data_IF_453781746645
#
_entry.id   IF_453781746645
#
_cell.length_a   1.000
_cell.length_b   1.000
_cell.length_c   1.000
_cell.angle_alpha   90.00
_cell.angle_beta   90.00
_cell.angle_gamma   90.00
#
_symmetry.space_group_name_H-M   'P 1'
#
loop_
_entity.id
_entity.type
_entity.pdbx_description
1 polymer ?
#
# COMPACT_ATOMS: atom_id res chain seq x y z
N UNK A 1 -36.41 -21.41 -17.43
CA UNK A 1 -35.67 -21.41 -15.95
C UNK A 1 -34.74 -22.19 -16.00
N UNK A 2 -33.41 -22.19 -15.70
CA UNK A 2 -32.24 -22.65 -15.54
C UNK A 2 -32.77 -23.32 -14.23
N UNK A 3 -32.38 -24.87 -14.05
CA UNK A 3 -32.79 -25.68 -12.70
C UNK A 3 -30.81 -26.02 -12.37
N UNK A 4 -30.92 -24.98 -11.38
CA UNK A 4 -29.18 -26.31 -10.75
C UNK A 4 -29.34 -26.62 -9.67
N UNK A 5 -28.44 -28.00 -9.75
CA UNK A 5 -28.80 -29.14 -8.83
C UNK A 5 -27.83 -29.18 -7.98
N UNK A 6 -27.96 -28.88 -6.64
CA UNK A 6 -27.02 -28.73 -5.72
C UNK A 6 -26.73 -30.32 -4.81
N UNK A 7 -25.44 -30.85 -4.56
CA UNK A 7 -25.51 -32.21 -3.69
C UNK A 7 -25.29 -31.48 -2.08
N UNK A 8 -26.41 -31.98 -1.64
CA UNK A 8 -26.36 -32.01 -0.18
C UNK A 8 -26.25 -33.33 0.61
N UNK A 9 -25.26 -33.28 0.91
CA UNK A 9 -24.79 -34.82 1.80
C UNK A 9 -24.60 -35.83 0.42
N UNK A 10 -23.78 -36.84 0.86
CA UNK A 10 -23.36 -37.87 -0.13
C UNK A 10 -24.39 -38.62 -0.88
N UNK A 11 -25.91 -38.72 -0.61
CA UNK A 11 -27.10 -39.35 -1.27
C UNK A 11 -28.09 -38.78 -1.91
N UNK A 12 -28.05 -37.06 -1.67
CA UNK A 12 -29.08 -36.04 -1.76
C UNK A 12 -28.96 -34.78 -2.22
N UNK A 13 -29.69 -34.85 -3.82
CA UNK A 13 -29.71 -33.80 -4.58
C UNK A 13 -30.77 -33.20 -4.32
N UNK A 14 -30.55 -31.76 -4.10
CA UNK A 14 -31.42 -30.84 -3.87
C UNK A 14 -31.63 -29.70 -5.45
N UNK A 15 -33.03 -30.12 -5.84
CA UNK A 15 -33.34 -29.26 -6.89
C UNK A 15 -33.87 -27.90 -6.09
N UNK A 16 -32.86 -27.09 -6.33
CA UNK A 16 -33.58 -25.70 -6.17
C UNK A 16 -33.73 -24.77 -7.48
N UNK A 17 -35.33 -24.64 -7.17
CA UNK A 17 -35.39 -23.65 -8.46
C UNK A 17 -34.91 -22.77 -7.95
N UNK A 18 -33.87 -21.49 -8.69
CA UNK A 18 -33.46 -20.53 -8.30
C UNK A 18 -35.23 -19.58 -8.85
N UNK A 19 -35.84 -18.86 -7.76
CA UNK A 19 -36.52 -17.59 -8.38
C UNK A 19 -36.10 -17.05 -9.05
N UNK A 20 -36.68 -16.72 -10.28
CA UNK A 20 -36.20 -16.02 -11.40
C UNK A 20 -36.42 -14.67 -10.69
N UNK A 21 -35.20 -13.87 -11.02
CA UNK A 21 -35.10 -12.95 -10.19
C UNK A 21 -36.20 -11.74 -10.73
N UNK A 22 -37.36 -11.59 -10.27
CA UNK A 22 -38.21 -10.64 -10.60
C UNK A 22 -37.97 -9.17 -10.61
N UNK A 23 -37.99 -8.34 -11.44
CA UNK A 23 -37.68 -6.93 -11.25
C UNK A 23 -38.52 -6.22 -10.34
N UNK A 24 -37.61 -5.66 -9.07
CA UNK A 24 -38.61 -5.10 -8.07
C UNK A 24 -39.46 -4.03 -8.65
N UNK A 25 -40.59 -3.59 -7.90
CA UNK A 25 -41.78 -2.81 -8.04
C UNK A 25 -40.96 -1.39 -8.49
N UNK A 26 -40.31 -0.93 -7.62
CA UNK A 26 -39.15 0.07 -8.51
C UNK A 26 -38.79 0.14 -9.58
N UNK A 27 -37.89 -0.95 -10.12
CA UNK A 27 -37.98 -1.54 -11.40
C UNK A 27 -38.64 -1.89 -12.49
N UNK A 28 -40.37 -2.27 -12.01
CA UNK A 28 -41.20 -2.53 -12.49
C UNK A 28 -41.71 -0.97 -12.98
N UNK A 29 -42.09 -0.02 -12.52
CA UNK A 29 -42.53 1.38 -12.48
C UNK A 29 -41.62 2.43 -13.34
N UNK A 30 -40.02 2.29 -13.14
CA UNK A 30 -39.11 2.57 -13.53
C UNK A 30 -39.27 2.30 -15.48
N UNK A 31 -39.47 1.26 -15.64
CA UNK A 31 -39.57 0.35 -16.52
C UNK A 31 -40.80 0.83 -17.52
N UNK A 32 -41.92 0.92 -17.07
CA UNK A 32 -43.15 1.46 -17.49
C UNK A 32 -43.32 3.04 -17.90
N UNK A 33 -41.98 3.40 -17.42
CA UNK A 33 -41.86 5.07 -17.93
C UNK A 33 -41.32 5.49 -19.06
N UNK A 34 -40.24 4.63 -19.26
CA UNK A 34 -39.73 4.27 -20.22
C UNK A 34 -39.94 3.32 -21.38
N UNK A 35 -40.91 2.55 -21.24
CA UNK A 35 -41.23 1.25 -22.45
C UNK A 35 -42.88 1.89 -23.19
N UNK A 36 -42.87 1.47 -24.37
CA UNK A 36 -44.42 1.94 -24.76
C UNK A 36 -45.73 0.74 -24.00
N UNK A 37 -47.08 1.15 -24.77
CA UNK A 37 -48.28 0.29 -24.18
C UNK A 37 -47.99 -1.07 -24.28
N UNK A 38 -46.99 -2.00 -24.84
CA UNK A 38 -46.13 -2.76 -24.99
C UNK A 38 -45.55 -3.47 -24.23
N UNK A 39 -45.02 -2.79 -23.37
CA UNK A 39 -44.06 -2.83 -22.57
C UNK A 39 -42.53 -3.49 -22.91
N UNK A 40 -42.71 -2.50 -24.40
CA UNK A 40 -41.13 -2.56 -24.98
C UNK A 40 -40.34 -0.99 -24.55
N UNK A 41 -39.46 -1.26 -24.40
CA UNK A 41 -37.91 0.39 -24.36
C UNK A 41 -37.63 -0.06 -25.61
N UNK A 42 -37.76 0.79 -26.75
CA UNK A 42 -37.05 0.89 -28.08
C UNK A 42 -35.60 1.84 -27.64
N UNK A 43 -35.13 2.10 -28.80
CA UNK A 43 -34.01 2.73 -28.69
C UNK A 43 -33.71 3.91 -28.47
N UNK A 44 -34.51 4.81 -28.58
CA UNK A 44 -34.86 6.17 -28.66
C UNK A 44 -35.33 6.18 -26.94
N UNK A 45 -36.45 5.40 -26.52
CA UNK A 45 -36.53 5.46 -25.36
C UNK A 45 -35.64 4.97 -23.84
N UNK A 46 -34.71 3.85 -24.31
CA UNK A 46 -33.88 3.58 -24.00
C UNK A 46 -32.76 4.76 -23.59
N UNK A 47 -32.44 5.45 -24.47
CA UNK A 47 -31.58 7.14 -24.79
C UNK A 47 -31.81 7.59 -23.99
N UNK A 48 -33.46 8.54 -23.84
CA UNK A 48 -34.04 9.11 -22.80
C UNK A 48 -33.73 8.36 -21.26
N UNK A 49 -33.65 6.83 -20.91
CA UNK A 49 -33.09 6.68 -19.91
C UNK A 49 -31.96 6.64 -19.28
N UNK A 50 -30.85 6.49 -20.52
CA UNK A 50 -29.48 6.64 -19.90
C UNK A 50 -29.40 8.39 -19.90
N UNK A 51 -29.75 9.02 -20.41
CA UNK A 51 -29.57 10.56 -20.39
C UNK A 51 -30.32 10.84 -18.87
N UNK A 52 -31.84 10.43 -18.61
CA UNK A 52 -32.67 11.11 -17.46
C UNK A 52 -32.04 10.47 -16.32
N UNK A 53 -31.87 9.10 -16.46
CA UNK A 53 -31.61 8.32 -15.10
C UNK A 53 -30.24 8.08 -14.69
N UNK A 54 -29.58 7.72 -15.63
CA UNK A 54 -28.33 6.98 -15.77
C UNK A 54 -27.38 8.78 -15.86
N UNK A 55 -27.32 9.79 -16.09
CA UNK A 55 -26.98 10.86 -16.09
C UNK A 55 -25.80 10.97 -17.36
N UNK A 56 -25.92 10.19 -18.20
CA UNK A 56 -24.90 9.88 -19.30
C UNK A 56 -25.64 11.16 -20.14
N UNK A 57 -25.23 12.25 -20.32
CA UNK A 57 -25.69 13.12 -21.14
C UNK A 57 -25.14 13.46 -22.11
N UNK A 58 -23.91 13.10 -22.65
CA UNK A 58 -23.20 12.33 -23.58
C UNK A 58 -23.38 11.46 -24.72
N UNK A 59 -24.49 10.41 -24.19
CA UNK A 59 -24.73 9.51 -24.87
C UNK A 59 -25.48 9.99 -25.78
N UNK A 60 -25.31 9.11 -27.37
CA UNK A 60 -25.93 8.81 -29.02
C UNK A 60 -27.14 7.90 -28.79
N UNK A 61 -27.41 7.72 -29.32
CA UNK A 61 -28.78 7.15 -29.76
C UNK A 61 -28.14 5.85 -30.60
N UNK A 62 -26.57 5.62 -30.95
CA UNK A 62 -26.02 4.89 -31.48
C UNK A 62 -25.26 4.23 -30.22
N UNK A 63 -24.69 4.54 -29.41
CA UNK A 63 -24.48 4.01 -27.85
C UNK A 63 -25.56 3.13 -27.49
N UNK A 64 -26.89 3.59 -27.33
CA UNK A 64 -28.41 2.89 -26.67
C UNK A 64 -28.43 2.09 -27.50
N UNK A 65 -28.47 1.93 -28.96
CA UNK A 65 -28.31 0.74 -29.72
C UNK A 65 -27.34 -0.49 -29.25
N UNK A 66 -26.24 0.34 -29.02
CA UNK A 66 -24.84 -1.19 -28.81
C UNK A 66 -24.72 -1.33 -27.87
N UNK A 67 -25.61 -1.09 -26.64
CA UNK A 67 -25.57 -1.95 -25.20
C UNK A 67 -27.00 -2.62 -25.44
N UNK A 68 -27.91 -1.93 -26.45
CA UNK A 68 -28.67 -2.98 -26.50
C UNK A 68 -28.54 -4.20 -27.12
N UNK A 69 -28.14 -4.57 -28.34
CA UNK A 69 -27.50 -5.28 -28.85
C UNK A 69 -27.00 -6.48 -27.88
N UNK A 70 -25.76 -5.47 -27.42
CA UNK A 70 -24.37 -6.66 -26.13
C UNK A 70 -25.34 -7.32 -25.12
N UNK A 71 -26.55 -6.82 -24.50
CA UNK A 71 -27.66 -7.40 -23.49
C UNK A 71 -28.53 -8.03 -24.18
N UNK A 72 -28.74 -7.57 -25.13
CA UNK A 72 -30.02 -8.91 -25.68
C UNK A 72 -29.51 -9.76 -26.58
N UNK A 73 -30.16 -11.34 -26.54
CA UNK A 73 -30.21 -12.63 -27.59
C UNK A 73 -30.46 -11.82 -28.90
N UNK A 74 -29.64 -12.60 -29.78
CA UNK A 74 -30.08 -12.12 -31.09
C UNK A 74 -30.92 -12.35 -31.31
N UNK A 75 -32.38 -13.27 -30.59
CA UNK A 75 -34.03 -13.21 -30.63
C UNK A 75 -34.68 -12.24 -30.54
N UNK A 76 -34.34 -11.04 -29.50
CA UNK A 76 -34.76 -9.62 -29.25
C UNK A 76 -34.31 -8.55 -30.33
N UNK A 77 -34.86 -8.29 -31.72
CA UNK A 77 -34.60 -7.54 -32.62
C UNK A 77 -35.24 -6.23 -31.99
N UNK A 78 -36.31 -6.07 -31.13
CA UNK A 78 -37.03 -5.10 -31.30
C UNK A 78 -37.34 -4.08 -30.27
N UNK A 79 -36.39 -4.39 -28.78
CA UNK A 79 -36.10 -3.20 -28.18
C UNK A 79 -35.91 -4.23 -26.57
N UNK A 80 -35.58 -3.50 -25.49
CA UNK A 80 -35.94 -4.17 -24.10
C UNK A 80 -37.18 -5.02 -23.86
N UNK A 81 -37.55 -6.07 -23.12
CA UNK A 81 -38.36 -6.06 -22.43
C UNK A 81 -38.03 -5.81 -20.64
N UNK A 82 -38.86 -6.04 -19.97
CA UNK A 82 -38.28 -6.24 -18.30
C UNK A 82 -37.55 -6.54 -18.43
N UNK A 83 -37.71 -7.65 -18.37
CA UNK A 83 -36.46 -9.12 -17.86
C UNK A 83 -35.10 -8.77 -18.54
N UNK A 84 -35.24 -8.38 -19.97
CA UNK A 84 -33.47 -7.55 -20.41
C UNK A 84 -33.30 -6.10 -20.08
N UNK A 85 -34.39 -5.69 -19.63
CA UNK A 85 -33.70 -3.93 -18.94
C UNK A 85 -33.23 -4.08 -17.36
N UNK A 86 -33.66 -5.40 -17.08
CA UNK A 86 -33.30 -5.71 -15.68
C UNK A 86 -32.05 -6.88 -15.81
N UNK A 87 -31.83 -7.48 -16.77
CA UNK A 87 -30.73 -8.13 -16.91
C UNK A 87 -29.07 -6.70 -17.32
N UNK A 88 -29.55 -5.66 -18.11
CA UNK A 88 -29.08 -4.61 -18.30
C UNK A 88 -29.01 -4.25 -16.93
N UNK A 89 -29.25 -3.46 -15.97
CA UNK A 89 -29.50 -2.87 -15.26
C UNK A 89 -28.04 -3.25 -13.84
N UNK A 90 -28.01 -5.37 -14.00
CA UNK A 90 -27.22 -5.76 -13.42
C UNK A 90 -25.73 -6.13 -14.52
N UNK A 91 -25.86 -5.71 -15.62
CA UNK A 91 -25.00 -5.70 -16.41
C UNK A 91 -23.45 -4.80 -16.42
N UNK A 92 -22.24 -5.81 -17.07
CA UNK A 92 -21.31 -4.51 -17.04
C UNK A 92 -21.45 -3.39 -17.43
N UNK A 93 -22.10 -3.16 -18.47
CA UNK A 93 -22.56 -2.16 -18.82
C UNK A 93 -23.27 -0.88 -18.48
N UNK A 94 -23.88 -0.99 -17.28
CA UNK A 94 -24.26 -0.31 -16.26
C UNK A 94 -23.69 -0.57 -14.69
N UNK A 95 -22.27 -1.36 -15.13
CA UNK A 95 -21.69 -1.08 -13.48
C UNK A 95 -21.42 0.47 -13.22
N UNK A 96 -21.85 0.33 -11.78
CA UNK A 96 -21.40 1.59 -10.75
C UNK A 96 -20.21 2.50 -11.10
N UNK A 97 -19.05 1.60 -11.19
CA UNK A 97 -17.44 1.79 -11.37
C UNK A 97 -17.42 1.40 -12.90
N UNK A 98 -16.80 2.41 -13.45
CA UNK A 98 -16.68 2.60 -14.58
C UNK A 98 -15.49 1.77 -14.82
N UNK A 99 -15.03 0.40 -15.10
CA UNK A 99 -13.95 -0.92 -15.23
C UNK A 99 -13.09 -0.24 -16.04
N UNK A 100 -13.46 0.21 -16.88
CA UNK A 100 -12.68 0.62 -18.43
C UNK A 100 -11.84 1.99 -17.95
N UNK A 101 -11.72 2.49 -17.35
CA UNK A 101 -11.57 4.01 -17.30
C UNK A 101 -9.73 3.73 -16.83
N UNK A 102 -8.89 4.00 -17.91
CA UNK A 102 -7.68 3.59 -18.06
C UNK A 102 -6.94 5.12 -16.92
N UNK A 103 -5.81 5.31 -17.10
CA UNK A 103 -5.28 6.69 -16.21
C UNK A 103 -5.36 7.76 -17.09
N UNK A 104 -6.20 8.71 -16.10
CA UNK A 104 -6.83 9.48 -16.69
C UNK A 104 -6.45 11.21 -15.97
N UNK A 105 -5.87 10.98 -14.70
CA UNK A 105 -5.45 12.17 -13.81
C UNK A 105 -3.53 12.42 -14.76
N UNK A 106 -3.58 13.57 -14.62
CA UNK A 106 -2.30 14.18 -14.58
C UNK A 106 -1.45 13.36 -13.89
N UNK A 107 0.15 12.73 -14.20
CA UNK A 107 0.96 12.03 -13.78
C UNK A 107 2.04 12.18 -14.31
N UNK A 108 2.40 13.94 -14.44
CA UNK A 108 3.55 14.59 -14.99
C UNK A 108 3.95 15.42 -13.21
N UNK A 109 2.66 15.87 -12.46
CA UNK A 109 3.04 16.53 -10.94
C UNK A 109 3.96 15.58 -10.38
N UNK A 110 4.68 16.16 -9.33
CA UNK A 110 5.44 15.43 -8.40
C UNK A 110 5.19 14.43 -7.76
N UNK A 111 6.13 12.91 -7.27
CA UNK A 111 5.45 11.89 -6.77
C UNK A 111 4.59 12.11 -5.41
N UNK A 112 5.02 13.13 -4.82
CA UNK A 112 4.62 14.22 -3.24
C UNK A 112 3.03 14.35 -3.09
N UNK A 113 2.59 14.35 -4.68
CA UNK A 113 1.41 14.74 -5.31
C UNK A 113 0.09 13.52 -5.06
N UNK A 114 0.76 12.47 -4.94
CA UNK A 114 -0.36 11.34 -5.13
C UNK A 114 -0.23 10.52 -4.07
N UNK A 115 -1.75 10.14 -3.94
CA UNK A 115 -1.75 9.19 -3.18
C UNK A 115 -0.97 7.36 -3.81
N UNK A 116 -0.36 6.95 -2.68
CA UNK A 116 0.35 5.66 -3.58
C UNK A 116 0.14 4.41 -2.60
N UNK A 117 -0.52 3.37 -2.90
CA UNK A 117 -0.95 2.35 -2.72
C UNK A 117 0.18 1.07 -1.91
N UNK A 118 -0.12 1.39 -0.71
CA UNK A 118 1.29 0.95 0.25
C UNK A 118 1.20 -0.26 1.06
N UNK A 119 2.01 -1.16 0.77
CA UNK A 119 2.42 -2.45 1.65
C UNK A 119 2.92 -2.03 3.36
N UNK A 120 2.94 -3.08 4.34
CA UNK A 120 3.49 -2.37 5.45
C UNK A 120 3.84 -4.08 5.68
N UNK A 121 5.11 -4.53 6.00
CA UNK A 121 5.43 -5.85 6.08
C UNK A 121 5.17 -6.62 4.72
N UNK A 122 5.59 -6.18 3.92
CA UNK A 122 4.55 -6.83 2.81
C UNK A 122 5.35 -8.40 2.75
N UNK A 123 6.46 -8.60 3.02
CA UNK A 123 6.66 -10.22 2.94
C UNK A 123 6.09 -11.10 4.10
N UNK A 124 5.16 -10.51 5.27
CA UNK A 124 4.12 -11.26 6.29
C UNK A 124 3.12 -12.24 5.70
N UNK A 125 3.00 -13.62 5.94
CA UNK A 125 1.71 -14.29 5.06
C UNK A 125 0.82 -14.47 6.38
N UNK A 126 0.80 -13.99 7.29
CA UNK A 126 0.16 -13.66 8.52
C UNK A 126 0.34 -12.58 9.48
N UNK A 127 0.31 -13.06 10.60
CA UNK A 127 0.74 -12.34 11.68
C UNK A 127 1.83 -12.17 12.15
N UNK A 128 2.02 -10.58 13.49
CA UNK A 128 3.12 -10.10 12.78
C UNK A 128 4.37 -10.93 14.02
N UNK A 129 4.08 -12.24 14.71
CA UNK A 129 4.50 -12.57 15.79
C UNK A 129 4.87 -14.14 15.04
N UNK A 130 4.45 -14.80 14.74
CA UNK A 130 4.93 -15.86 14.42
C UNK A 130 4.59 -16.59 13.01
N UNK A 131 4.34 -16.02 12.00
CA UNK A 131 3.79 -16.00 10.77
C UNK A 131 5.51 -16.48 10.00
N UNK A 132 5.01 -16.72 8.61
CA UNK A 132 6.39 -17.48 7.90
C UNK A 132 6.49 -16.16 7.05
N UNK A 133 7.56 -15.40 6.48
CA UNK A 133 8.09 -14.69 5.67
C UNK A 133 8.02 -15.41 4.26
N UNK A 134 7.59 -14.64 3.15
CA UNK A 134 7.62 -15.27 2.02
C UNK A 134 8.10 -14.08 1.03
N UNK A 135 7.88 -14.16 -0.49
CA UNK A 135 7.90 -13.60 -1.92
C UNK A 135 6.62 -13.65 -1.78
N UNK A 136 5.97 -14.52 -1.73
CA UNK A 136 4.11 -14.70 -2.10
C UNK A 136 3.68 -13.17 -2.41
N UNK A 137 3.26 -13.05 -0.94
CA UNK A 137 2.30 -12.26 -0.27
C UNK A 137 3.01 -10.83 -1.11
N UNK A 138 4.61 -10.60 -1.43
CA UNK A 138 4.94 -9.47 -2.23
C UNK A 138 4.37 -9.64 -3.44
N UNK A 139 4.19 -10.89 -4.59
CA UNK A 139 3.60 -10.71 -5.69
C UNK A 139 2.46 -10.64 -5.82
N UNK A 140 1.69 -10.82 -4.61
CA UNK A 140 0.00 -10.71 -4.13
C UNK A 140 0.28 -9.21 -4.36
N UNK A 141 0.24 -8.72 -3.51
CA UNK A 141 0.70 -7.11 -3.29
C UNK A 141 0.79 -6.40 -4.28
N UNK A 142 1.89 -6.59 -5.51
CA UNK A 142 1.86 -6.27 -6.56
C UNK A 142 0.83 -6.18 -7.83
N UNK A 143 0.44 -7.43 -7.89
CA UNK A 143 -0.85 -7.98 -8.78
C UNK A 143 -1.89 -7.28 -8.52
N UNK A 144 -1.72 -6.93 -7.05
CA UNK A 144 -3.23 -6.09 -6.65
C UNK A 144 -2.54 -4.59 -6.87
N UNK A 145 -1.55 -4.16 -7.48
CA UNK A 145 -1.38 -2.64 -7.87
C UNK A 145 -0.69 -2.01 -6.57
N UNK A 146 0.22 -2.67 -5.49
CA UNK A 146 0.89 -1.98 -4.34
C UNK A 146 1.91 -1.50 -5.05
N UNK A 147 2.65 -0.16 -5.39
CA UNK A 147 3.43 0.74 -5.35
C UNK A 147 4.18 0.53 -4.46
N UNK A 148 4.07 0.32 -3.25
CA UNK A 148 5.63 0.56 -2.45
C UNK A 148 5.55 -1.00 -1.53
N UNK A 149 6.68 -1.43 -1.26
CA UNK A 149 6.70 -2.78 -0.63
C UNK A 149 8.05 -2.86 0.29
N UNK A 150 7.47 -3.17 1.66
CA UNK A 150 7.97 -2.67 2.45
C UNK A 150 9.00 -4.10 3.03
N UNK A 151 10.50 -3.97 3.27
CA UNK A 151 11.49 -5.23 3.63
C UNK A 151 12.37 -5.03 4.87
N UNK A 152 11.57 -5.88 5.90
CA UNK A 152 12.71 -5.63 6.72
C UNK A 152 14.00 -5.99 6.82
N UNK A 153 15.28 -5.67 6.77
CA UNK A 153 16.56 -6.68 6.50
C UNK A 153 17.47 -6.47 7.40
N UNK A 154 17.63 -7.68 8.35
CA UNK A 154 18.68 -8.41 9.03
C UNK A 154 19.77 -8.82 8.56
N UNK A 155 20.84 -9.16 9.12
CA UNK A 155 21.73 -10.53 8.49
C UNK A 155 21.43 -11.59 9.27
N UNK A 156 21.48 -12.65 8.70
CA UNK A 156 21.34 -13.91 8.79
C UNK A 156 22.02 -14.23 9.97
N UNK A 157 22.10 -15.79 10.36
CA UNK A 157 22.40 -16.32 11.47
C UNK A 157 24.20 -16.52 11.31
N UNK A 158 24.67 -16.69 10.42
CA UNK A 158 26.24 -16.67 10.15
C UNK A 158 26.60 -14.90 9.39
N UNK A 159 26.20 -13.99 10.03
CA UNK A 159 26.55 -12.47 9.80
C UNK A 159 27.27 -12.22 8.48
N UNK A 160 26.75 -13.04 7.27
CA UNK A 160 27.35 -13.08 6.18
C UNK A 160 26.60 -13.00 5.04
N UNK A 161 25.05 -12.58 4.91
CA UNK A 161 24.13 -13.00 4.16
C UNK A 161 22.75 -12.03 4.90
N UNK A 162 21.88 -11.81 4.01
CA UNK A 162 20.79 -10.95 4.69
C UNK A 162 19.68 -11.63 4.44
N UNK A 163 18.76 -11.26 5.06
CA UNK A 163 17.35 -12.08 5.39
C UNK A 163 16.45 -10.78 5.58
N UNK A 164 14.89 -11.19 5.29
CA UNK A 164 13.84 -10.86 5.59
C UNK A 164 13.30 -11.14 6.60
N UNK A 165 12.89 -10.63 7.78
CA UNK A 165 11.54 -10.91 8.79
C UNK A 165 11.61 -9.66 9.65
N UNK A 166 10.40 -9.53 10.33
CA UNK A 166 10.12 -9.30 11.73
C UNK A 166 10.83 -9.33 12.75
N UNK A 167 12.06 -8.94 12.88
CA UNK A 167 12.83 -8.68 14.26
C UNK A 167 12.43 -8.81 15.68
N UNK A 168 12.73 -9.54 16.12
CA UNK A 168 12.56 -9.98 17.66
C UNK A 168 11.15 -10.78 17.88
N UNK A 169 11.28 -11.22 16.49
CA UNK A 169 9.86 -12.20 16.83
C UNK A 169 10.25 -13.43 16.57
N UNK A 170 9.16 -14.60 16.24
CA UNK A 170 9.31 -15.85 15.75
C UNK A 170 8.70 -16.41 14.39
N UNK A 171 8.82 -15.15 13.73
CA UNK A 171 8.79 -15.06 11.80
C UNK A 171 9.68 -15.96 11.31
N UNK A 172 9.61 -17.02 10.49
CA UNK A 172 10.42 -17.60 9.79
C UNK A 172 11.15 -16.62 8.49
N UNK A 173 12.90 -16.84 8.57
CA UNK A 173 13.18 -15.65 7.30
C UNK A 173 13.35 -16.00 6.17
N UNK A 174 12.97 -14.89 5.18
CA UNK A 174 12.94 -15.08 3.78
C UNK A 174 14.24 -14.50 3.17
N UNK A 175 14.61 -15.45 2.06
CA UNK A 175 15.87 -14.65 1.46
C UNK A 175 15.97 -13.17 0.51
N UNK A 176 16.47 -12.13 1.12
CA UNK A 176 16.54 -10.77 0.69
C UNK A 176 16.53 -11.07 -0.73
N UNK A 177 17.25 -11.38 -1.86
CA UNK A 177 17.57 -11.82 -3.40
C UNK A 177 16.26 -12.57 -3.38
N UNK A 178 15.25 -13.33 -2.94
CA UNK A 178 14.27 -13.79 -3.45
C UNK A 178 13.07 -12.84 -3.51
N UNK A 179 13.17 -12.19 -2.40
CA UNK A 179 11.99 -10.64 -2.88
C UNK A 179 12.42 -9.96 -3.77
N UNK A 180 13.52 -9.43 -3.85
CA UNK A 180 13.61 -8.66 -5.29
C UNK A 180 13.85 -9.40 -6.57
N UNK A 181 13.90 -10.83 -6.57
CA UNK A 181 13.74 -11.33 -7.86
C UNK A 181 12.35 -11.60 -8.16
N UNK A 182 11.74 -11.77 -7.03
CA UNK A 182 9.98 -11.32 -7.08
C UNK A 182 9.58 -10.03 -7.49
N UNK A 183 10.09 -8.85 -6.90
CA UNK A 183 9.96 -7.83 -7.30
C UNK A 183 10.07 -7.06 -8.41
N UNK A 184 11.24 -8.12 -9.17
CA UNK A 184 11.79 -7.45 -10.41
C UNK A 184 11.00 -8.06 -11.85
N UNK A 185 10.08 -9.51 -11.30
CA UNK A 185 9.36 -10.41 -12.30
C UNK A 185 7.86 -9.46 -11.98
N UNK A 186 7.49 -9.17 -11.13
CA UNK A 186 5.93 -8.78 -10.80
C UNK A 186 5.49 -7.25 -10.71
N UNK A 187 6.68 -6.10 -10.53
CA UNK A 187 6.36 -4.86 -10.35
C UNK A 187 5.72 -3.89 -11.51
N UNK A 188 6.08 -4.38 -12.60
CA UNK A 188 4.80 -3.90 -13.65
C UNK A 188 3.52 -4.65 -14.70
N UNK A 189 3.54 -5.82 -13.36
CA UNK A 189 2.36 -6.28 -14.07
C UNK A 189 1.21 -5.99 -13.54
N UNK A 190 0.83 -5.04 -12.76
CA UNK A 190 -0.47 -3.79 -12.54
C UNK A 190 -0.61 -2.71 -12.99
N UNK A 191 0.57 -2.49 -13.17
CA UNK A 191 0.78 -0.92 -13.54
C UNK A 191 2.00 -0.59 -13.71
N UNK A 192 1.98 0.63 -14.57
CA UNK A 192 3.76 0.99 -15.17
C UNK A 192 4.21 1.67 -14.40
N UNK A 193 3.76 2.29 -13.54
CA UNK A 193 4.52 3.33 -12.33
C UNK A 193 5.32 2.32 -11.54
N UNK A 194 6.43 3.23 -10.98
CA UNK A 194 7.49 3.44 -10.08
C UNK A 194 6.89 2.39 -9.49
N UNK A 195 7.83 1.53 -8.26
CA UNK A 195 7.77 0.68 -7.72
C UNK A 195 8.62 0.93 -6.15
N UNK A 196 8.29 1.61 -5.29
CA UNK A 196 9.46 1.85 -4.23
C UNK A 196 9.33 0.47 -3.22
N UNK A 197 10.61 0.36 -3.40
CA UNK A 197 11.32 -0.64 -1.79
C UNK A 197 11.10 0.04 -0.99
N UNK A 198 10.65 0.15 0.29
CA UNK A 198 10.93 0.48 1.59
C UNK A 198 11.86 -0.54 2.55
N UNK A 199 13.49 -0.17 2.92
CA UNK A 199 13.76 -0.76 3.33
C UNK A 199 14.00 -0.25 4.96
N UNK A 200 13.69 -1.30 6.04
CA UNK A 200 14.20 -1.62 7.22
C UNK A 200 15.63 -2.00 7.47
N UNK A 201 16.57 -0.83 7.54
CA UNK A 201 18.21 -1.36 7.85
C UNK A 201 18.48 -1.75 8.81
N UNK A 202 18.67 -2.96 9.03
CA UNK A 202 19.63 -3.37 10.76
C UNK A 202 20.78 -3.79 10.53
N UNK A 203 21.80 -3.66 9.28
CA UNK A 203 22.69 -3.97 8.59
C UNK A 203 24.15 -3.29 8.85
N UNK A 204 25.17 -4.15 8.64
CA UNK A 204 26.21 -3.43 9.20
C UNK A 204 26.96 -2.91 8.12
N UNK A 205 27.87 -1.90 8.13
CA UNK A 205 28.18 -1.52 6.52
C UNK A 205 28.86 -2.52 5.70
N UNK A 206 29.86 -3.74 6.28
CA UNK A 206 29.72 -4.71 4.58
C UNK A 206 28.29 -5.19 4.59
N UNK A 207 27.56 -5.49 5.49
CA UNK A 207 25.85 -6.26 4.57
C UNK A 207 25.64 -5.11 3.51
N UNK A 208 25.43 -3.76 3.95
CA UNK A 208 24.74 -3.08 2.98
C UNK A 208 25.72 -2.57 1.78
N UNK A 209 26.72 -2.71 2.06
CA UNK A 209 27.67 -2.79 0.71
C UNK A 209 27.51 -4.01 -0.43
N UNK A 210 27.05 -5.54 0.31
CA UNK A 210 26.36 -6.76 -0.04
C UNK A 210 25.12 -5.99 -0.98
N UNK A 211 24.09 -5.81 0.10
CA UNK A 211 22.77 -5.68 -1.17
C UNK A 211 23.22 -4.18 -1.68
N UNK A 212 23.60 -2.97 -1.70
CA UNK A 212 23.89 -2.34 -2.36
C UNK A 212 24.50 -3.12 -4.06
N UNK A 213 25.59 -3.90 -3.95
CA UNK A 213 25.31 -4.94 -5.35
C UNK A 213 24.07 -5.69 -5.45
N UNK A 214 23.64 -6.20 -4.35
CA UNK A 214 22.85 -7.30 -5.33
C UNK A 214 21.23 -6.53 -5.54
N UNK A 215 21.43 -5.08 -5.46
CA UNK A 215 20.28 -4.25 -5.94
C UNK A 215 20.68 -3.65 -7.11
N UNK A 216 21.68 -3.56 -7.50
CA UNK A 216 22.33 -2.87 -8.58
C UNK A 216 22.15 -4.51 -9.68
N UNK A 217 22.69 -5.58 -9.24
CA UNK A 217 22.99 -6.73 -10.04
C UNK A 217 20.97 -7.11 -10.38
N UNK A 218 20.37 -6.89 -9.59
CA UNK A 218 19.02 -7.25 -9.66
C UNK A 218 18.18 -6.56 -10.67
N UNK A 219 18.41 -5.08 -10.44
CA UNK A 219 17.67 -4.41 -11.23
C UNK A 219 18.10 -3.67 -12.38
N UNK A 220 19.01 -3.53 -12.47
CA UNK A 220 19.84 -2.99 -13.51
C UNK A 220 18.82 -1.32 -14.14
N UNK A 221 19.33 -1.79 -15.15
CA UNK A 221 18.47 -0.31 -15.59
C UNK A 221 16.84 -0.21 -14.98
N UNK A 222 16.39 -0.63 -14.41
CA UNK A 222 15.05 -0.63 -14.07
C UNK A 222 15.22 0.30 -12.27
N UNK A 223 16.21 0.27 -11.96
CA UNK A 223 17.01 0.97 -10.62
C UNK A 223 16.96 2.46 -11.53
N UNK A 224 16.60 3.28 -10.10
CA UNK A 224 16.06 5.13 -10.34
C UNK A 224 17.44 5.01 -8.96
N UNK A 225 18.55 5.74 -9.69
CA UNK A 225 19.58 6.39 -8.46
C UNK A 225 19.23 7.69 -8.65
N UNK A 226 19.35 8.93 -7.50
CA UNK A 226 19.44 9.37 -7.66
C UNK A 226 21.05 10.70 -8.03
N UNK A 227 20.96 11.34 -8.89
CA UNK A 227 21.75 12.00 -9.07
C UNK A 227 22.94 12.12 -7.61
N UNK A 228 24.30 13.47 -7.60
CA UNK A 228 25.14 13.22 -6.63
C UNK A 228 24.63 14.63 -6.22
N UNK A 229 23.54 15.32 -6.37
CA UNK A 229 22.79 16.20 -5.77
C UNK A 229 21.15 15.96 -4.70
N UNK A 230 21.32 16.77 -3.77
CA UNK A 230 20.00 16.78 -3.00
C UNK A 230 18.73 16.38 -3.75
N UNK A 231 17.63 16.25 -4.28
CA UNK A 231 16.24 16.19 -4.91
C UNK A 231 15.78 17.23 -3.88
N UNK A 232 15.43 18.33 -4.89
CA UNK A 232 14.29 19.57 -4.53
C UNK A 232 13.02 19.12 -4.77
N UNK A 233 12.95 18.47 -5.15
CA UNK A 233 11.33 18.08 -5.83
C UNK A 233 11.29 16.42 -6.22
N UNK A 234 10.57 15.70 -5.89
CA UNK A 234 10.44 13.79 -6.35
C UNK A 234 10.16 14.51 -7.77
N UNK A 235 10.40 13.35 -8.74
CA UNK A 235 10.31 13.21 -9.95
C UNK A 235 9.37 12.68 -9.79
N UNK A 236 8.19 13.01 -11.36
CA UNK A 236 7.15 12.44 -11.39
C UNK A 236 6.74 11.43 -12.07
N UNK A 237 5.76 10.28 -11.61
CA UNK A 237 5.03 9.27 -11.81
C UNK A 237 5.64 8.90 -13.54
N UNK A 238 5.51 10.12 -14.52
CA UNK A 238 5.44 9.40 -15.68
C UNK A 238 6.64 9.37 -16.08
N UNK A 239 7.60 10.59 -15.28
CA UNK A 239 9.04 10.03 -15.68
C UNK A 239 9.24 8.94 -14.92
N UNK A 240 8.91 8.31 -14.26
CA UNK A 240 9.64 7.32 -13.45
C UNK A 240 8.79 5.92 -13.73
N UNK A 241 8.16 5.84 -14.99
CA UNK A 241 7.62 4.58 -15.05
C UNK A 241 8.69 3.35 -15.56
N UNK A 242 8.22 2.47 -15.28
CA UNK A 242 8.88 0.81 -15.20
C UNK A 242 10.37 1.41 -14.17
N UNK A 243 10.77 2.29 -13.37
CA UNK A 243 11.74 2.62 -12.30
C UNK A 243 11.33 1.46 -10.82
N UNK A 244 12.41 1.28 -10.59
CA UNK A 244 12.53 0.54 -8.69
C UNK A 244 13.38 1.94 -7.98
N UNK A 245 12.76 2.44 -6.95
CA UNK A 245 13.10 3.07 -6.34
C UNK A 245 13.72 2.63 -4.72
N UNK A 246 14.49 3.15 -4.19
CA UNK A 246 14.83 2.67 -3.21
C UNK A 246 14.55 3.84 -2.08
N UNK A 247 14.27 3.50 -0.74
CA UNK A 247 13.79 4.79 0.22
C UNK A 247 14.21 3.91 1.57
N UNK A 248 15.30 4.17 2.36
CA UNK A 248 15.29 3.53 3.43
C UNK A 248 16.11 5.21 4.15
N UNK A 249 16.48 4.97 5.32
CA UNK A 249 17.60 6.11 6.42
C UNK A 249 19.00 5.78 6.00
N UNK A 250 19.58 6.69 5.61
CA UNK A 250 21.11 7.02 5.05
C UNK A 250 21.44 6.27 5.98
N UNK A 251 22.77 5.59 5.98
CA UNK A 251 23.63 4.66 6.72
C UNK A 251 24.31 5.67 7.97
N UNK A 252 24.06 5.51 9.17
CA UNK A 252 24.71 6.20 10.10
C UNK A 252 26.56 5.68 10.50
N UNK A 253 27.21 6.55 10.75
CA UNK A 253 28.08 6.19 11.24
C UNK A 253 28.12 5.11 12.50
N UNK A 254 29.09 4.22 12.16
CA UNK A 254 29.10 3.47 13.55
C UNK A 254 30.77 3.36 13.57
N UNK A 255 30.89 4.11 14.93
CA UNK A 255 32.29 4.34 15.43
C UNK A 255 33.03 2.71 15.87
N UNK A 256 33.92 1.83 14.89
CA UNK A 256 34.30 0.93 15.58
C UNK A 256 35.22 0.99 16.96
N UNK A 257 34.21 0.90 17.93
CA UNK A 257 34.95 1.36 19.52
C UNK A 257 36.30 0.06 19.32
N UNK A 258 37.25 0.56 19.37
CA UNK A 258 38.30 -0.46 19.42
C UNK A 258 38.45 -1.40 20.45
N UNK A 259 39.11 -2.61 20.80
CA UNK A 259 39.45 -3.54 21.38
C UNK A 259 40.58 -2.89 22.16
N UNK A 260 40.51 -2.13 23.08
CA UNK A 260 41.28 -1.92 24.26
C UNK A 260 40.90 -0.85 25.79
N UNK A 261 40.54 -1.92 26.32
CA UNK A 261 41.03 -1.55 27.56
C UNK A 261 40.78 -2.70 28.80
N UNK A 262 41.69 -3.84 29.01
CA UNK A 262 41.72 -4.39 29.85
C UNK A 262 41.63 -3.79 31.25
N UNK A 263 41.25 -4.01 32.68
CA UNK A 263 41.25 -3.78 34.15
C UNK A 263 40.54 -2.94 34.27
N UNK A 264 39.19 -2.91 35.16
CA UNK A 264 38.53 -2.41 36.06
C UNK A 264 37.23 -3.39 36.60
N UNK A 265 37.11 -3.67 37.47
CA UNK A 265 36.22 -4.65 38.06
C UNK A 265 34.69 -4.42 38.08
N UNK A 266 33.74 -5.41 38.28
CA UNK A 266 32.16 -5.21 37.52
C UNK A 266 30.97 -4.83 38.49
N UNK A 267 30.74 -3.58 37.92
CA UNK A 267 29.42 -3.24 38.20
C UNK A 267 28.30 -3.65 36.95
N UNK A 268 27.03 -4.09 37.34
CA UNK A 268 26.37 -4.82 36.76
C UNK A 268 25.82 -4.65 35.26
N UNK A 269 25.75 -5.53 34.61
CA UNK A 269 25.37 -5.60 33.13
C UNK A 269 24.14 -5.92 33.13
N UNK A 270 23.17 -4.50 33.09
CA UNK A 270 22.14 -4.89 32.58
C UNK A 270 22.12 -5.07 31.30
N UNK A 271 21.13 -5.87 30.51
CA UNK A 271 21.31 -6.44 29.32
C UNK A 271 19.81 -6.12 28.34
N UNK A 272 20.29 -4.92 27.98
CA UNK A 272 19.56 -4.19 26.81
C UNK A 272 19.08 -4.80 25.86
N UNK A 273 17.89 -5.84 25.07
CA UNK A 273 17.62 -6.08 23.93
C UNK A 273 15.88 -6.01 24.60
N UNK A 274 15.33 -5.55 24.40
CA UNK A 274 13.94 -5.20 24.57
C UNK A 274 13.14 -4.66 23.52
N UNK A 275 13.01 -5.94 22.15
CA UNK A 275 12.36 -6.11 21.64
C UNK A 275 11.11 -6.90 22.34
N UNK A 276 9.84 -6.27 22.23
CA UNK A 276 8.94 -6.94 23.04
C UNK A 276 8.85 -8.11 23.68
N UNK A 277 8.67 -8.25 25.28
CA UNK A 277 7.82 -9.63 26.17
C UNK A 277 7.72 -8.79 27.39
N UNK A 278 6.52 -8.48 27.80
CA UNK A 278 5.85 -8.53 29.14
C UNK A 278 4.77 -7.51 29.46
N UNK A 279 3.38 -7.90 29.64
CA UNK A 279 3.13 -9.13 30.67
C UNK A 279 1.64 -9.31 29.58
N UNK A 280 1.18 -10.46 29.95
CA UNK A 280 -0.37 -10.75 29.67
C UNK A 280 -0.81 -10.80 31.57
N UNK A 281 -1.98 -9.39 31.68
CA UNK A 281 -2.45 -9.33 32.67
C UNK A 281 -3.82 -10.32 33.19
N UNK A 282 -3.32 -10.94 34.12
CA UNK A 282 -4.52 -11.84 34.83
C UNK A 282 -5.69 -10.28 35.64
N UNK A 283 -6.85 -10.70 35.02
CA UNK A 283 -8.01 -10.17 35.63
C UNK A 283 -8.12 -9.25 37.06
N UNK A 284 -7.79 -7.88 37.16
CA UNK A 284 -8.50 -7.17 38.39
C UNK A 284 -8.17 -6.00 38.14
N UNK A 285 -9.83 -5.09 38.22
CA UNK A 285 -10.29 -3.84 38.05
C UNK A 285 -8.96 -3.16 38.68
N UNK A 286 -8.75 -2.15 37.91
CA UNK A 286 -8.85 -0.37 38.26
C UNK A 286 -7.99 0.37 37.11
N UNK A 287 -9.42 1.45 36.77
CA UNK A 287 -8.43 2.21 36.00
C UNK A 287 -7.25 3.52 36.33
N UNK A 288 -6.29 3.78 35.40
CA UNK A 288 -5.56 4.79 35.82
C UNK A 288 -4.81 4.77 33.52
N UNK A 289 -4.73 5.93 33.24
CA UNK A 289 -4.68 6.21 31.95
C UNK A 289 -3.46 5.93 31.63
N UNK A 290 -2.63 5.22 30.54
CA UNK A 290 -1.35 5.07 30.02
C UNK A 290 -1.25 6.57 29.57
N UNK A 291 -0.19 7.07 29.96
CA UNK A 291 0.77 7.66 29.54
C UNK A 291 2.04 6.67 28.80
N UNK A 292 2.10 6.90 27.11
CA UNK A 292 2.71 6.02 26.74
C UNK A 292 3.98 7.44 26.09
N UNK A 293 4.94 7.76 26.97
CA UNK A 293 5.93 8.59 26.80
C UNK A 293 7.46 7.67 26.98
N UNK A 294 7.61 6.98 26.22
CA UNK A 294 8.96 6.39 25.97
C UNK A 294 9.61 6.20 24.80
N UNK A 295 9.59 7.79 24.43
CA UNK A 295 11.16 8.51 23.25
C UNK A 295 12.40 7.68 23.36
N UNK A 296 12.58 6.75 22.18
CA UNK A 296 13.90 6.38 21.97
C UNK A 296 15.19 7.71 22.19
N UNK A 297 16.30 8.21 22.93
CA UNK A 297 16.96 8.78 22.90
C UNK A 297 18.09 8.22 22.40
N UNK A 298 17.94 8.62 20.89
CA UNK A 298 19.00 7.71 20.10
C UNK A 298 20.24 9.54 20.18
N UNK A 299 21.01 8.99 21.19
CA UNK A 299 22.40 9.64 20.88
C UNK A 299 22.92 9.83 19.36
N UNK A 300 22.86 10.90 18.85
CA UNK A 300 23.29 11.02 17.64
C UNK A 300 24.03 12.39 17.20
N UNK A 301 25.68 12.51 17.62
CA UNK A 301 26.55 12.76 17.48
C UNK A 301 26.37 13.61 15.38
N UNK A 302 26.05 14.40 15.11
CA UNK A 302 26.06 14.89 13.94
C UNK A 302 27.62 15.29 13.52
N UNK A 303 27.96 14.07 12.95
CA UNK A 303 29.87 14.03 12.29
C UNK A 303 29.23 13.69 10.54
N UNK A 304 29.74 14.76 10.30
CA UNK A 304 29.42 14.46 8.50
C UNK A 304 31.02 14.00 7.84
N UNK A 305 31.38 12.57 7.72
CA UNK A 305 31.63 12.10 6.79
C UNK A 305 30.87 11.39 5.69
N UNK A 306 31.62 11.76 4.79
CA UNK A 306 31.17 11.43 3.41
C UNK A 306 31.27 9.67 3.31
N UNK A 307 32.29 8.90 4.11
CA UNK A 307 32.84 7.67 3.18
C UNK A 307 31.92 6.07 4.12
N UNK A 308 31.09 6.73 4.41
CA UNK A 308 30.69 5.20 5.30
C UNK A 308 29.35 4.52 4.12
N UNK A 309 29.74 3.32 3.81
CA UNK A 309 28.65 2.67 2.56
C UNK A 309 27.95 3.77 1.25
N UNK A 310 29.31 4.45 0.80
CA UNK A 310 29.43 4.85 -0.33
C UNK A 310 27.98 4.23 -1.61
N UNK A 311 28.58 3.62 -1.60
CA UNK A 311 27.29 2.45 -2.78
C UNK A 311 26.34 2.19 -2.14
N UNK A 312 25.95 1.88 -0.92
CA UNK A 312 24.15 1.68 -0.43
C UNK A 312 24.01 3.12 -0.51
N UNK A 313 24.70 4.22 0.10
CA UNK A 313 23.80 5.39 0.02
C UNK A 313 23.96 6.21 -1.29
N UNK A 314 24.37 5.70 -2.44
CA UNK A 314 23.83 5.92 -3.80
C UNK A 314 22.69 5.82 -4.15
N UNK A 315 22.32 4.65 -4.09
CA UNK A 315 21.18 4.35 -4.30
C UNK A 315 19.77 4.75 -3.54
N UNK A 316 19.49 5.45 -2.49
CA UNK A 316 18.56 5.89 -1.63
C UNK A 316 18.25 7.41 -2.61
N UNK A 317 17.20 7.09 -3.19
CA UNK A 317 16.42 8.11 -3.87
C UNK A 317 15.55 8.35 -2.83
N UNK A 318 14.66 8.09 -2.11
CA UNK A 318 14.06 9.19 -0.96
C UNK A 318 14.55 8.30 0.19
N UNK A 319 15.28 9.64 1.22
CA UNK A 319 15.74 9.46 2.12
C UNK A 319 14.77 9.57 3.31
N UNK A 320 14.55 8.66 4.25
CA UNK A 320 13.67 8.32 5.57
C UNK A 320 14.17 9.45 6.18
N UNK A 321 13.76 9.89 6.85
CA UNK A 321 14.46 10.89 8.75
C UNK A 321 13.17 11.84 9.30
N UNK A 322 13.39 11.56 10.61
CA UNK A 322 12.59 11.94 11.73
C UNK A 322 13.82 13.19 12.40
N UNK A 323 13.51 13.77 12.17
CA UNK A 323 14.38 15.04 13.33
C UNK A 323 14.62 14.70 14.80
N UNK A 324 15.35 15.51 15.55
CA UNK A 324 14.98 15.27 17.05
C UNK A 324 14.52 16.43 18.12
N UNK A 325 13.79 17.43 16.84
CA UNK A 325 12.99 18.46 17.44
C UNK A 325 11.80 18.01 17.82
N UNK A 326 10.99 17.07 18.12
CA UNK A 326 9.91 16.78 17.95
C UNK A 326 9.45 17.00 16.96
N UNK A 327 7.85 17.12 17.14
CA UNK A 327 6.61 17.20 15.99
C UNK A 327 7.39 18.53 14.80
N UNK A 328 7.76 19.36 15.27
CA UNK A 328 7.79 21.16 14.72
C UNK A 328 8.94 20.56 13.84
N UNK A 329 9.91 20.32 14.53
CA UNK A 329 10.90 19.94 13.43
C UNK A 329 10.69 18.88 12.78
N UNK A 330 9.73 17.81 13.01
CA UNK A 330 9.13 16.49 12.18
C UNK A 330 9.09 17.12 10.52
N UNK A 331 7.91 17.87 10.96
CA UNK A 331 7.44 18.71 9.88
C UNK A 331 7.86 19.63 9.31
N UNK A 332 8.90 20.09 9.82
CA UNK A 332 10.07 21.55 9.07
C UNK A 332 10.10 21.01 7.25
N UNK A 333 10.10 21.87 6.39
CA UNK A 333 10.21 21.81 4.56
C UNK A 333 11.34 22.52 4.71
N UNK A 334 12.22 21.75 3.96
CA UNK A 334 13.58 22.16 3.84
C UNK A 334 12.96 22.65 2.40
N UNK A 335 13.59 23.98 1.31
CA UNK A 335 13.15 24.71 0.42
C UNK A 335 14.03 23.52 -0.39
N UNK A 336 15.26 22.95 -0.24
CA UNK A 336 16.39 22.82 -1.13
C UNK A 336 16.39 21.00 -0.99
N UNK A 337 15.88 20.61 -0.65
CA UNK A 337 15.79 19.23 -0.02
C UNK A 337 14.19 18.06 0.43
N UNK A 338 13.79 17.35 -0.66
CA UNK A 338 12.78 16.15 -0.23
C UNK A 338 13.44 15.44 0.53
N UNK A 339 12.43 14.50 1.59
CA UNK A 339 12.63 13.34 2.51
C UNK A 339 11.19 12.92 2.61
N UNK A 340 11.28 11.40 3.38
CA UNK A 340 10.13 11.14 3.72
C UNK A 340 10.41 10.73 5.14
N UNK A 341 9.05 11.21 6.24
CA UNK A 341 8.86 11.33 7.30
C UNK A 341 7.84 9.88 7.35
N UNK A 342 8.19 8.88 8.42
CA UNK A 342 6.87 7.86 8.60
C UNK A 342 6.92 7.93 10.54
N UNK A 343 5.65 7.84 10.44
CA UNK A 343 4.23 7.86 11.58
C UNK A 343 3.49 6.43 11.97
N UNK A 344 3.80 6.55 12.74
CA UNK A 344 2.49 5.48 13.65
C UNK A 344 1.02 5.87 13.34
N UNK A 345 0.29 5.37 13.22
CA UNK A 345 -1.07 5.59 12.92
C UNK A 345 -1.46 6.37 14.28
N UNK A 346 -0.93 6.24 15.52
CA UNK A 346 -1.33 6.35 17.07
C UNK A 346 -0.70 8.27 16.82
N UNK A 347 0.85 8.16 16.35
CA UNK A 347 1.60 9.66 16.50
C UNK A 347 1.12 10.43 15.46
N UNK A 348 0.17 9.81 14.46
CA UNK A 348 -0.42 11.01 13.32
C UNK A 348 -1.81 10.89 13.72
N UNK A 349 -2.62 10.58 14.46
CA UNK A 349 -3.92 10.63 15.23
C UNK A 349 -3.47 11.74 16.44
N UNK A 350 -2.52 12.07 16.97
CA UNK A 350 -1.68 13.20 18.12
C UNK A 350 -1.43 14.41 17.45
N UNK A 351 -0.55 14.15 15.86
CA UNK A 351 -0.14 14.80 15.47
C UNK A 351 -1.47 15.85 14.73
N UNK A 352 -2.63 15.26 14.24
CA UNK A 352 -3.22 15.73 13.81
C UNK A 352 -4.20 16.67 14.31
N UNK A 353 -4.39 16.19 15.75
CA UNK A 353 -5.15 17.29 16.32
C UNK A 353 -4.57 18.89 16.48
N UNK A 354 -3.65 18.44 16.47
CA UNK A 354 -2.68 19.30 16.92
C UNK A 354 -1.59 20.20 15.86
N UNK A 355 -1.26 19.49 14.89
CA UNK A 355 -0.69 20.09 13.69
C UNK A 355 -1.04 19.84 12.51
N UNK A 356 -2.45 19.72 12.23
CA UNK A 356 -2.97 19.78 10.86
C UNK A 356 -2.42 20.15 10.43
N UNK A 357 -2.12 21.31 9.97
CA UNK A 357 -2.23 22.74 9.05
C UNK A 357 -0.39 22.23 8.71
N UNK A 358 0.11 22.18 9.58
CA UNK A 358 1.70 21.95 9.22
C UNK A 358 2.14 20.43 8.41
N UNK A 359 1.06 19.31 8.51
CA UNK A 359 1.46 17.72 8.42
C UNK A 359 0.99 18.18 6.47
N UNK A 360 -0.21 19.15 6.37
CA UNK A 360 -0.62 19.41 4.81
C UNK A 360 0.13 20.13 4.43
N UNK A 361 1.09 21.16 4.54
CA UNK A 361 2.19 22.07 4.10
C UNK A 361 3.17 20.93 4.02
N UNK A 362 3.84 19.97 4.88
CA UNK A 362 4.62 19.09 5.21
C UNK A 362 4.50 18.34 3.23
N UNK A 363 3.69 17.56 4.11
CA UNK A 363 3.02 16.69 2.38
C UNK A 363 3.20 17.17 1.02
N UNK A 364 3.04 18.41 0.86
CA UNK A 364 2.76 19.41 -0.62
C UNK A 364 4.27 19.02 -1.02
N UNK A 365 5.04 18.89 -0.07
CA UNK A 365 6.67 18.41 -0.72
C UNK A 365 7.63 17.71 -0.95
N UNK A 366 6.94 17.03 0.75
CA UNK A 366 7.57 15.84 1.36
C UNK A 366 6.83 14.68 1.54
N UNK A 367 7.25 13.27 1.30
CA UNK A 367 6.33 12.29 1.70
C UNK A 367 6.08 11.66 3.22
N UNK A 368 4.99 11.67 3.46
CA UNK A 368 4.29 11.37 4.56
C UNK A 368 4.06 9.74 4.72
N UNK A 369 5.12 8.80 5.27
CA UNK A 369 4.54 7.74 5.57
C UNK A 369 3.59 7.00 6.65
N UNK A 370 2.36 6.71 6.64
CA UNK A 370 1.83 6.15 7.94
C UNK A 370 1.81 4.51 8.18
N UNK A 371 2.21 3.99 9.15
CA UNK A 371 2.16 2.70 9.03
C UNK A 371 1.08 2.06 10.82
N UNK A 372 1.19 0.40 10.37
CA UNK A 372 -0.23 0.25 12.09
C UNK A 372 0.92 0.18 12.81
N UNK A 373 0.43 0.22 14.37
CA UNK A 373 0.85 -0.06 15.50
C UNK A 373 1.07 -0.99 15.85
N UNK A 374 2.34 -1.29 16.63
CA UNK A 374 3.17 -2.74 16.93
C UNK A 374 1.75 -3.77 17.71
N UNK A 375 1.07 -3.21 18.19
CA UNK A 375 -0.04 -3.90 19.36
C UNK A 375 -1.02 -4.57 18.21
N UNK A 376 -0.48 -4.22 16.75
CA UNK A 376 -1.78 -4.91 16.07
C UNK A 376 -0.93 -5.99 15.60
N UNK A 377 -0.89 -7.30 16.56
CA UNK A 377 -0.31 -8.20 16.26
C UNK A 377 -0.76 -9.35 15.13
N UNK A 378 -2.35 -9.40 15.00
CA UNK A 378 -3.06 -9.58 14.13
C UNK A 378 -3.39 -9.67 12.73
N UNK A 379 -2.54 -8.75 12.10
CA UNK A 379 -1.84 -7.72 11.30
C UNK A 379 -3.20 -7.01 10.69
N UNK A 380 -4.40 -6.47 11.54
CA UNK A 380 -5.50 -5.72 11.81
C UNK A 380 -4.46 -4.46 10.81
N UNK A 381 -5.87 -3.94 10.26
CA UNK A 381 -5.53 -2.33 9.68
C UNK A 381 -6.44 -1.45 10.43
N UNK A 382 -6.05 -0.25 10.04
CA UNK A 382 -6.47 1.28 10.54
C UNK A 382 -7.31 2.03 9.85
N UNK A 383 -7.61 3.21 10.28
CA UNK A 383 -9.06 3.96 9.40
C UNK A 383 -7.68 4.48 8.80
N UNK A 384 -7.90 4.24 7.16
CA UNK A 384 -6.82 4.87 6.14
C UNK A 384 -7.04 6.88 6.21
N UNK A 385 -8.45 7.27 6.42
CA UNK A 385 -8.65 8.66 6.27
C UNK A 385 -8.26 9.67 6.95
N UNK A 386 -7.47 9.28 7.83
CA UNK A 386 -6.40 9.90 8.82
C UNK A 386 -5.66 10.70 8.06
N UNK A 387 -5.00 9.56 7.46
CA UNK A 387 -3.88 9.70 6.77
C UNK A 387 -4.31 10.31 5.68
N UNK A 388 -4.74 9.86 4.70
CA UNK A 388 -5.13 10.91 3.26
C UNK A 388 -5.98 12.66 3.57
N UNK A 389 -6.48 12.54 4.96
CA UNK A 389 -6.98 13.93 4.92
C UNK A 389 -6.38 15.13 5.01
N UNK A 390 -4.75 14.19 5.43
CA UNK A 390 -3.92 15.45 5.69
C UNK A 390 -2.75 15.18 4.44
N UNK A 391 -3.43 14.90 3.42
CA UNK A 391 -1.83 14.65 2.38
C UNK A 391 -1.51 13.12 2.39
N UNK A 392 -1.22 12.32 3.14
CA UNK A 392 -0.22 11.48 3.82
C UNK A 392 -0.26 10.41 2.67
N UNK A 393 0.63 10.88 1.76
CA UNK A 393 0.41 9.81 0.43
C UNK A 393 0.93 8.07 0.40
N UNK A 394 1.70 7.70 1.69
CA UNK A 394 1.98 6.41 1.48
C UNK A 394 1.41 6.03 2.99
N UNK A 395 -0.06 5.67 3.28
CA UNK A 395 -0.69 5.25 4.21
C UNK A 395 -0.30 3.47 4.27
N UNK A 396 -0.10 2.86 4.53
CA UNK A 396 0.48 1.63 4.59
C UNK A 396 -0.22 0.59 5.04
N UNK A 397 -0.84 -0.73 4.89
CA UNK A 397 -1.55 -1.59 4.77
C UNK A 397 -1.00 -2.88 5.40
N UNK A 398 -1.67 -3.89 6.24
CA UNK A 398 -1.02 -5.18 5.82
C UNK A 398 -2.02 -5.68 5.04
N UNK A 399 -1.41 -6.39 4.21
CA UNK A 399 -2.36 -6.89 2.96
C UNK A 399 -2.36 -8.64 2.90
N UNK A 400 -1.93 -9.50 3.92
CA UNK A 400 -2.39 -10.38 4.76
C UNK A 400 -3.84 -10.23 5.41
#
# INVERSE_FOLDING_TARGET
MSKQTYKVCFCFRRRFRLAATEAPPQVKALFNKYSDNNGVMNPDHFHRFLVQVQKQENASLEDAQAIMHTTANIFHRKGFNLETFFKYLLGESNSALDTNRSVHHDMNAPLSHYFIFTGHNSYLTGNQLSSDCSDVPIIQALHKGVRVIELDIWPNSTKDDVHVLHGGTLTTPVELIKCFKSIKQHAFTASEFPVVITLEDHLTTDLQAKVAKMVRDTFGDMLFAPGTEPLQEFPSPESLKRRIIISTKPPKEYLKSEETKASGNPSQRENDSEAWGGEIPNFKSRSAEFKDDLEEEDEEEDLHDDNVAPEYRSLIAIHAGKGKGGLDDWLSVDPNKVRRLSLSEQELEKAAKTHGPQIVRFTQRNILRVYPKGIRFDSSNYNPLVGWMHGAQMVAFNMQ
#
